data_IF_252129888919
#
_entry.id   IF_252129888919
#
_cell.length_a   1.000
_cell.length_b   1.000
_cell.length_c   1.000
_cell.angle_alpha   90.00
_cell.angle_beta   90.00
_cell.angle_gamma   90.00
#
_symmetry.space_group_name_H-M   'P 1'
#
loop_
_entity.id
_entity.type
_entity.pdbx_description
1 polymer ?
#
# COMPACT_ATOMS: atom_id res chain seq x y z
N UNK A 1 4.12 -1.06 -14.54
CA UNK A 1 2.40 -1.59 -14.20
C UNK A 1 1.37 -1.27 -14.61
N UNK A 2 0.71 -1.58 -15.22
CA UNK A 2 -0.46 -0.85 -15.58
C UNK A 2 -1.57 -0.97 -14.48
N UNK A 3 -1.92 -2.46 -13.84
CA UNK A 3 -2.53 -2.70 -13.39
C UNK A 3 -2.25 -3.26 -11.69
N UNK A 4 -2.73 -3.42 -10.92
CA UNK A 4 -2.21 -4.58 -9.81
C UNK A 4 -3.49 -5.36 -9.33
N UNK A 5 -3.14 -6.43 -8.89
CA UNK A 5 -4.01 -7.18 -9.04
C UNK A 5 -4.30 -7.34 -7.21
N UNK A 6 -5.67 -7.72 -6.93
CA UNK A 6 -5.99 -7.68 -5.19
C UNK A 6 -7.49 -8.52 -5.27
N UNK A 7 -7.85 -9.48 -4.67
CA UNK A 7 -8.80 -10.37 -4.36
C UNK A 7 -9.95 -9.10 -3.06
N UNK A 8 -11.11 -9.41 -3.42
CA UNK A 8 -11.94 -8.49 -2.53
C UNK A 8 -11.73 -8.58 -1.24
N UNK A 9 -11.57 -10.11 -0.59
CA UNK A 9 -10.90 -10.08 0.59
C UNK A 9 -9.53 -9.53 1.19
N UNK A 10 -8.99 -9.13 -0.20
CA UNK A 10 -7.48 -8.30 0.29
C UNK A 10 -8.16 -6.85 0.33
N UNK A 11 -8.85 -6.46 -0.43
CA UNK A 11 -9.60 -5.07 -0.35
C UNK A 11 -9.53 -4.72 0.96
N UNK A 12 -11.15 -5.38 1.32
CA UNK A 12 -11.57 -5.29 2.73
C UNK A 12 -10.22 -5.45 4.05
N UNK A 13 -9.56 -6.12 3.87
CA UNK A 13 -8.69 -6.05 4.82
C UNK A 13 -7.91 -4.77 4.75
N UNK A 14 -7.06 -4.07 3.94
CA UNK A 14 -6.86 -3.41 3.87
C UNK A 14 -7.31 -1.48 4.21
N UNK A 15 -8.84 -1.97 3.73
CA UNK A 15 -10.02 -0.82 4.22
C UNK A 15 -9.88 -1.00 5.62
N UNK A 16 -10.02 -2.30 6.30
CA UNK A 16 -10.43 -2.63 8.13
C UNK A 16 -8.78 -2.10 8.78
N UNK A 17 -7.53 -2.61 7.74
CA UNK A 17 -6.51 -1.85 8.52
C UNK A 17 -6.70 -0.35 8.65
N UNK A 18 -7.10 0.42 7.60
CA UNK A 18 -6.96 2.24 7.48
C UNK A 18 -8.61 2.64 8.50
N UNK A 19 -9.33 1.98 9.10
CA UNK A 19 -10.45 2.13 9.97
C UNK A 19 -9.82 1.86 11.09
N UNK A 20 -9.22 1.06 11.50
CA UNK A 20 -8.64 0.39 12.81
C UNK A 20 -7.46 1.03 13.37
N UNK A 21 -6.60 1.84 12.44
CA UNK A 21 -5.73 2.55 12.78
C UNK A 21 -6.41 4.60 12.67
N UNK A 22 -7.47 4.97 12.28
CA UNK A 22 -7.87 5.85 12.67
C UNK A 22 -7.53 6.75 14.01
N UNK A 23 -7.19 8.12 14.09
CA UNK A 23 -6.91 8.92 13.19
C UNK A 23 -5.62 8.75 12.75
N UNK A 24 -4.67 8.11 13.08
CA UNK A 24 -3.46 7.87 12.51
C UNK A 24 -3.64 7.55 11.22
N UNK A 25 -2.64 7.70 9.73
CA UNK A 25 -2.40 7.19 8.73
C UNK A 25 -1.98 5.48 8.89
N UNK A 26 -2.33 4.48 8.06
CA UNK A 26 -1.84 3.21 8.63
C UNK A 26 -1.39 2.67 6.96
N UNK A 27 -0.16 1.81 7.34
CA UNK A 27 0.57 1.51 6.34
C UNK A 27 0.76 -0.08 6.42
N UNK A 28 0.91 -0.49 5.11
CA UNK A 28 1.31 -1.87 4.70
C UNK A 28 2.54 -2.67 3.67
N UNK A 29 2.71 -3.36 3.60
CA UNK A 29 3.39 -3.90 2.66
C UNK A 29 2.60 -4.96 1.89
N UNK A 30 2.70 -5.14 0.47
CA UNK A 30 1.93 -5.51 -0.32
C UNK A 30 2.79 -6.84 -0.85
N UNK A 31 3.02 -7.71 -0.39
CA UNK A 31 4.08 -8.87 -1.29
C UNK A 31 3.22 -9.61 -2.16
N UNK A 32 3.71 -10.09 -3.25
CA UNK A 32 3.61 -10.74 -4.26
C UNK A 32 4.43 -11.23 -5.45
N UNK A 33 3.67 -11.55 -6.46
CA UNK A 33 4.86 -11.61 -7.53
C UNK A 33 3.92 -10.75 -8.66
N UNK A 34 4.71 -10.45 -9.91
CA UNK A 34 4.83 -9.63 -10.75
C UNK A 34 3.48 -8.18 -10.39
N UNK A 35 2.68 -8.34 -10.86
CA UNK A 35 1.34 -7.47 -10.46
C UNK A 35 0.22 -7.97 -9.06
N UNK A 36 0.21 -9.17 -9.01
CA UNK A 36 -0.66 -10.19 -8.16
C UNK A 36 0.05 -10.06 -6.91
N UNK A 37 -1.00 -9.57 -5.80
CA UNK A 37 -0.76 -9.54 -4.20
C UNK A 37 -1.51 -10.36 -3.53
N UNK A 38 -0.03 -11.47 -2.69
CA UNK A 38 -0.56 -12.51 -2.32
C UNK A 38 -0.54 -12.44 -0.66
N UNK A 39 0.17 -11.88 -0.25
CA UNK A 39 0.25 -11.04 1.34
C UNK A 39 0.10 -9.72 1.14
N UNK A 40 -0.30 -9.24 2.58
CA UNK A 40 -0.48 -8.35 3.15
C UNK A 40 0.03 -8.22 4.78
N UNK A 41 1.23 -7.34 4.76
CA UNK A 41 1.78 -7.10 5.98
C UNK A 41 1.89 -6.10 6.09
N UNK A 42 0.79 -5.75 7.54
CA UNK A 42 0.67 -4.80 8.23
C UNK A 42 1.93 -4.28 8.53
N UNK A 43 2.40 -2.58 8.36
CA UNK A 43 3.40 -2.05 9.28
C UNK A 43 2.71 -1.00 10.38
N UNK A 44 3.80 -0.48 11.16
CA UNK A 44 3.37 0.01 12.34
C UNK A 44 3.63 1.28 11.45
N UNK A 45 2.79 2.36 11.90
CA UNK A 45 3.30 4.24 11.64
C UNK A 45 3.79 4.19 12.82
N UNK A 46 4.74 4.59 13.05
CA UNK A 46 5.78 5.08 14.13
C UNK A 46 5.79 6.68 14.72
N UNK A 47 5.28 7.09 13.83
CA UNK A 47 4.91 9.18 13.67
C UNK A 47 3.66 9.00 14.17
N UNK A 48 2.94 7.39 14.00
CA UNK A 48 1.60 7.99 15.09
C UNK A 48 0.92 9.48 14.19
N UNK A 49 0.69 9.57 13.37
CA UNK A 49 -0.05 11.02 12.66
C UNK A 49 -1.02 10.68 11.55
N UNK A 50 -1.98 11.96 11.80
CA UNK A 50 -3.21 11.33 10.41
C UNK A 50 -2.57 12.20 8.97
N UNK A 51 -1.23 12.75 9.04
CA UNK A 51 -1.02 13.33 8.26
C UNK A 51 0.74 13.09 7.19
N UNK A 52 0.89 11.87 8.46
CA UNK A 52 2.42 11.39 7.49
C UNK A 52 2.54 10.34 7.87
N UNK A 53 3.47 9.18 7.45
CA UNK A 53 4.02 7.81 8.00
C UNK A 53 5.33 7.52 7.74
N UNK A 54 5.75 7.08 8.69
CA UNK A 54 7.46 6.18 9.08
C UNK A 54 7.26 4.80 8.95
N UNK A 55 8.15 3.92 8.72
CA UNK A 55 8.36 2.58 9.02
C UNK A 55 9.45 2.43 9.94
N UNK A 56 9.94 1.71 10.75
CA UNK A 56 11.11 1.23 11.64
C UNK A 56 12.10 0.69 10.83
N UNK A 57 13.09 1.09 10.68
CA UNK A 57 13.79 0.56 9.68
C UNK A 57 14.44 -1.10 9.59
N UNK A 58 14.02 -1.71 11.06
CA UNK A 58 13.90 -2.84 11.20
C UNK A 58 13.24 -3.52 10.21
N UNK A 59 11.51 -2.94 10.95
CA UNK A 59 10.64 -3.78 10.33
C UNK A 59 10.82 -3.26 8.75
N UNK A 60 11.12 -2.50 8.29
CA UNK A 60 11.42 -2.42 6.70
C UNK A 60 12.21 -3.85 6.48
N UNK A 61 13.15 -3.79 6.95
CA UNK A 61 14.26 -5.10 6.03
C UNK A 61 13.48 -6.60 6.45
N UNK A 62 12.77 -6.70 7.55
CA UNK A 62 12.29 -7.69 7.55
C UNK A 62 11.43 -8.17 7.01
N UNK A 63 10.78 -7.52 6.17
CA UNK A 63 9.51 -7.34 5.23
C UNK A 63 10.33 -7.72 3.81
N UNK A 64 10.86 -7.11 3.58
CA UNK A 64 12.17 -7.47 2.25
C UNK A 64 12.57 -9.03 2.17
N UNK A 65 13.27 -9.05 3.33
CA UNK A 65 13.47 -10.81 4.01
C UNK A 65 12.62 -11.61 4.29
N UNK A 66 11.66 -11.33 4.55
CA UNK A 66 10.34 -12.03 4.36
C UNK A 66 9.87 -12.44 3.15
N UNK A 67 9.89 -11.35 2.05
CA UNK A 67 9.30 -11.72 0.71
C UNK A 67 10.32 -12.10 -0.11
N UNK A 68 11.41 -12.14 -0.05
CA UNK A 68 12.54 -13.10 -0.87
C UNK A 68 12.83 -14.44 0.27
N UNK A 69 12.51 -14.86 1.36
CA UNK A 69 12.09 -16.04 1.73
C UNK A 69 10.89 -16.72 1.13
N UNK A 70 10.29 -16.14 1.38
CA UNK A 70 9.15 -16.69 0.19
C UNK A 70 8.80 -16.84 -1.44
N UNK A 71 9.91 -16.42 -2.07
CA UNK A 71 9.63 -16.24 -3.57
C UNK A 71 8.73 -15.03 -4.11
N UNK A 72 8.56 -14.05 -3.27
CA UNK A 72 7.97 -13.36 -3.38
C UNK A 72 8.69 -11.62 -3.50
N UNK A 73 7.90 -10.75 -3.99
CA UNK A 73 8.69 -9.14 -3.87
C UNK A 73 7.68 -8.55 -2.98
N UNK A 74 8.36 -7.36 -2.70
CA UNK A 74 7.30 -5.92 -2.24
C UNK A 74 7.20 -5.62 -3.93
N UNK A 75 5.55 -5.86 -3.70
CA UNK A 75 5.01 -5.15 -5.06
C UNK A 75 4.19 -3.85 -4.94
N UNK A 76 4.11 -3.83 -3.65
CA UNK A 76 2.92 -2.15 -3.52
C UNK A 76 3.44 -2.00 -1.89
N UNK A 77 3.50 -0.65 -1.62
CA UNK A 77 3.07 -0.17 -0.64
C UNK A 77 1.75 0.40 -0.04
N UNK A 78 1.02 -0.02 0.56
CA UNK A 78 -0.44 0.65 0.80
C UNK A 78 0.10 2.01 2.13
N UNK A 79 -0.95 2.82 2.01
CA UNK A 79 -1.08 3.60 3.18
C UNK A 79 -2.91 4.25 2.83
N UNK A 80 -3.35 4.75 4.35
CA UNK A 80 -4.26 5.44 4.17
C UNK A 80 -4.39 6.53 4.63
N UNK A 81 -5.42 7.66 3.97
CA UNK A 81 -5.29 9.07 5.03
C UNK A 81 -6.93 9.69 4.79
N UNK A 82 -7.08 10.55 5.35
CA UNK A 82 -8.00 11.35 6.07
C UNK A 82 -8.55 12.26 4.66
N UNK A 83 -7.97 12.06 3.60
CA UNK A 83 -8.02 12.86 2.64
C UNK A 83 -8.33 12.41 1.30
N UNK A 84 -8.20 13.11 0.42
CA UNK A 84 -8.55 12.45 -0.93
C UNK A 84 -7.66 11.42 -1.38
N UNK A 85 -7.67 9.76 -2.02
CA UNK A 85 -7.14 8.64 -2.63
C UNK A 85 -6.08 9.06 -3.90
N UNK A 86 -5.20 10.63 -3.11
CA UNK A 86 -4.08 10.57 -3.93
C UNK A 86 -3.33 11.01 -3.40
N UNK A 87 -1.93 10.85 -3.54
CA UNK A 87 -0.53 11.22 -3.01
C UNK A 87 -0.63 12.49 -3.05
N UNK A 88 -0.03 12.56 -1.36
CA UNK A 88 0.09 14.03 -1.06
C UNK A 88 1.72 14.54 -1.53
N UNK A 89 1.80 15.71 -0.85
CA UNK A 89 3.49 16.27 -1.58
C UNK A 89 4.76 15.52 -0.51
N UNK A 90 4.59 14.78 0.54
CA UNK A 90 4.95 14.21 1.10
C UNK A 90 5.33 12.73 0.75
N UNK A 91 3.76 12.40 0.33
CA UNK A 91 4.28 10.80 -0.25
C UNK A 91 5.07 10.98 -1.76
N UNK A 92 5.10 12.13 -2.48
CA UNK A 92 5.43 11.94 -3.68
C UNK A 92 7.21 12.12 -3.46
N UNK A 93 7.99 12.62 -1.96
CA UNK A 93 9.37 12.27 -2.19
C UNK A 93 9.33 10.63 -1.43
N UNK A 94 8.70 9.55 -1.12
CA UNK A 94 8.75 8.93 -1.01
C UNK A 94 8.62 7.92 -1.94
N UNK A 95 7.72 8.26 -3.35
CA UNK A 95 7.30 7.38 -4.45
C UNK A 95 8.71 7.81 -4.98
N UNK A 96 9.65 8.50 -5.39
CA UNK A 96 10.49 8.80 -6.02
C UNK A 96 11.68 7.52 -5.61
N UNK A 97 11.73 7.37 -4.09
CA UNK A 97 12.88 6.40 -4.00
C UNK A 97 12.43 5.20 -3.50
N UNK A 98 10.66 4.78 -3.55
CA UNK A 98 10.53 3.44 -3.47
C UNK A 98 9.56 3.33 -4.97
N UNK A 99 10.19 2.92 -6.21
CA UNK A 99 9.87 2.78 -7.12
C UNK A 99 8.87 1.52 -7.25
N UNK A 100 7.55 1.38 -6.33
CA UNK A 100 6.31 0.35 -6.51
C UNK A 100 5.72 0.96 -7.04
N UNK A 101 4.27 0.03 -6.92
CA UNK A 101 3.26 0.36 -6.48
C UNK A 101 2.78 1.01 -5.74
N UNK A 102 2.13 2.56 -5.01
CA UNK A 102 1.37 2.90 -3.91
C UNK A 102 -0.27 2.89 -4.20
N UNK A 103 -0.90 1.74 -2.92
CA UNK A 103 -2.39 1.87 -2.92
C UNK A 103 -2.47 2.69 -1.90
N UNK A 104 -3.33 3.40 -2.38
CA UNK A 104 -3.91 4.74 -0.98
C UNK A 104 -5.37 4.97 -0.92
N UNK A 105 -5.51 4.63 0.23
CA UNK A 105 -7.08 4.51 0.74
C UNK A 105 -7.33 5.72 1.45
N UNK A 106 -8.58 6.22 1.10
CA UNK A 106 -9.58 7.56 1.87
C UNK A 106 -10.24 7.29 2.57
N UNK A 107 -10.02 7.16 4.00
CA UNK A 107 -11.02 6.73 4.56
C UNK A 107 -11.94 8.13 5.04
N UNK A 108 -11.94 9.21 4.40
CA UNK A 108 -12.83 10.22 4.61
C UNK A 108 -13.90 9.80 2.95
N UNK A 109 -13.35 9.32 2.20
CA UNK A 109 -14.43 9.35 0.84
C UNK A 109 -14.33 7.41 0.65
N UNK A 110 -14.16 6.35 1.40
CA UNK A 110 -13.82 5.03 1.11
C UNK A 110 -13.47 4.47 -0.18
N UNK A 111 -12.37 5.20 -0.68
CA UNK A 111 -11.88 5.07 -1.96
C UNK A 111 -10.46 4.12 -2.00
N UNK A 112 -10.21 3.67 -2.57
CA UNK A 112 -8.93 3.10 -2.90
C UNK A 112 -8.41 2.85 -4.25
N UNK A 113 -7.20 3.72 -4.83
CA UNK A 113 -6.47 4.18 -6.11
C UNK A 113 -5.01 3.65 -5.61
N UNK A 114 -4.69 3.27 -7.03
CA UNK A 114 -3.58 2.83 -6.87
C UNK A 114 -2.72 3.50 -8.04
N UNK A 115 -1.37 4.05 -7.79
CA UNK A 115 -0.15 4.96 -8.42
C UNK A 115 1.08 4.04 -8.90
N UNK A 116 1.31 4.41 -9.28
CA UNK A 116 3.09 4.97 -9.87
C UNK A 116 3.75 5.57 -10.21
N UNK A 117 4.99 6.27 -9.74
CA UNK A 117 5.89 7.37 -10.29
C UNK A 117 7.07 7.20 -11.19
N UNK A 118 6.41 7.36 -12.30
CA UNK A 118 7.46 7.50 -13.49
C UNK A 118 7.83 8.94 -14.08
N UNK A 119 9.04 9.38 -13.67
CA UNK A 119 8.54 10.97 -13.90
C UNK A 119 7.58 11.90 -13.33
N UNK A 120 6.10 11.33 -13.69
CA UNK A 120 5.05 11.89 -12.69
C UNK A 120 4.50 10.78 -12.26
N UNK A 121 3.21 11.55 -11.70
CA UNK A 121 2.34 10.12 -11.12
C UNK A 121 1.71 10.29 -11.90
N UNK A 122 1.11 8.68 -12.12
CA UNK A 122 0.01 7.83 -13.18
C UNK A 122 -0.87 7.05 -12.18
N UNK A 123 -1.65 7.56 -12.35
CA UNK A 123 -2.82 6.63 -11.79
C UNK A 123 -3.07 5.02 -12.27
N UNK A 124 -2.87 3.94 -11.53
CA UNK A 124 -3.31 2.84 -12.31
C UNK A 124 -4.67 2.25 -12.09
N UNK A 125 -4.99 0.96 -12.88
CA UNK A 125 -6.08 0.62 -12.48
C UNK A 125 -5.77 -1.03 -11.25
N UNK A 126 -6.94 -1.11 -10.31
CA UNK A 126 -6.97 -1.72 -9.55
C UNK A 126 -7.97 -3.23 -10.21
N UNK A 127 -7.38 -4.11 -10.22
CA UNK A 127 -7.91 -5.43 -10.88
C UNK A 127 -8.58 -6.16 -9.49
N UNK A 128 -9.83 -6.53 -9.90
CA UNK A 128 -10.09 -7.33 -8.41
C UNK A 128 -9.95 -8.83 -9.26
N UNK A 129 -9.85 -9.93 -8.32
CA UNK A 129 -9.30 -11.08 -8.80
C UNK A 129 -9.95 -12.32 -7.98
N UNK A 130 -10.92 -12.49 -7.73
CA UNK A 130 -11.29 -13.93 -6.64
C UNK A 130 -11.18 -14.84 -7.54
N UNK A 131 -10.68 -15.60 -6.32
CA UNK A 131 -10.43 -17.13 -6.62
C UNK A 131 -11.94 -18.00 -6.23
N UNK A 132 -12.43 -18.58 -7.12
CA UNK A 132 -13.38 -19.60 -7.26
C UNK A 132 -13.02 -20.68 -6.28
N UNK A 133 -13.47 -20.80 -5.60
CA UNK A 133 -12.80 -22.27 -4.36
C UNK A 133 -13.46 -23.64 -4.81
#
# INVERSE_FOLDING_TARGET
>A
MKTISLTTAQIKKLARIAKDTLPNESCAFLLGDNDKVLKILPMRNIDESPVTFSIEPAELLHAYNLAESKGMQVIAIFHSHPAKPRPSSTDLKFMEINPVVWVIYSTTESQMKAYVYDDFVKEIGIRIVDVRG
#
